data_IF_269819881736
#
_entry.id   IF_269819881736
#
_cell.length_a   1.000
_cell.length_b   1.000
_cell.length_c   1.000
_cell.angle_alpha   90.00
_cell.angle_beta   90.00
_cell.angle_gamma   90.00
#
_symmetry.space_group_name_H-M   'P 1'
#
loop_
_entity.id
_entity.type
_entity.pdbx_description
1 polymer ?
#
# COMPACT_ATOMS: atom_id res chain seq x y z
N UNK A 1 -10.38 -14.14 -25.85
CA UNK A 1 -10.51 -13.39 -24.05
C UNK A 1 -9.17 -12.38 -23.65
N UNK A 2 -9.85 -10.98 -23.35
CA UNK A 2 -8.97 -10.33 -23.20
C UNK A 2 -8.02 -10.30 -21.69
N UNK A 3 -7.21 -10.41 -21.69
CA UNK A 3 -6.36 -10.56 -20.13
C UNK A 3 -6.51 -9.29 -19.51
N UNK A 4 -7.65 -9.11 -18.50
CA UNK A 4 -7.63 -7.83 -17.52
C UNK A 4 -6.98 -7.89 -16.64
N UNK A 5 -5.81 -8.76 -16.62
CA UNK A 5 -5.12 -9.25 -14.94
C UNK A 5 -3.19 -8.78 -15.84
N UNK A 6 -2.69 -8.26 -15.10
CA UNK A 6 -1.06 -8.13 -15.92
C UNK A 6 -0.12 -9.27 -14.96
N UNK A 7 0.63 -9.05 -16.45
CA UNK A 7 1.04 -10.81 -16.83
C UNK A 7 1.94 -11.07 -15.32
N UNK A 8 2.73 -11.03 -14.79
CA UNK A 8 3.16 -10.86 -13.50
C UNK A 8 3.39 -12.39 -12.72
N UNK A 9 1.54 -12.65 -11.66
CA UNK A 9 1.43 -14.10 -11.24
C UNK A 9 2.13 -15.10 -12.08
N UNK A 10 1.42 -15.16 -13.72
CA UNK A 10 1.85 -16.00 -14.27
C UNK A 10 3.28 -16.29 -14.83
N UNK A 11 4.13 -15.25 -14.91
CA UNK A 11 5.30 -15.20 -15.31
C UNK A 11 6.33 -15.97 -13.86
N UNK A 12 5.47 -15.65 -12.63
CA UNK A 12 6.04 -15.93 -11.32
C UNK A 12 5.94 -17.91 -11.42
N UNK A 13 4.54 -18.47 -11.34
CA UNK A 13 4.27 -19.45 -11.91
C UNK A 13 4.76 -20.24 -12.56
N UNK A 14 5.10 -19.83 -13.85
CA UNK A 14 6.10 -20.40 -14.98
C UNK A 14 7.78 -20.25 -14.51
N UNK A 15 8.19 -19.74 -13.96
CA UNK A 15 8.81 -19.64 -13.03
C UNK A 15 9.18 -20.81 -12.02
N UNK A 16 8.12 -20.94 -10.96
CA UNK A 16 8.78 -21.78 -10.20
C UNK A 16 8.03 -23.22 -10.49
N UNK A 17 7.57 -23.41 -11.49
CA UNK A 17 6.91 -25.08 -12.32
C UNK A 17 8.06 -25.54 -12.03
N UNK A 18 8.95 -25.96 -12.71
CA UNK A 18 10.02 -26.96 -12.54
C UNK A 18 10.13 -27.43 -11.19
N UNK A 19 10.42 -26.31 -9.92
CA UNK A 19 10.75 -26.64 -8.58
C UNK A 19 9.22 -27.65 -8.27
N UNK A 20 8.13 -26.78 -8.58
CA UNK A 20 7.31 -27.48 -7.83
C UNK A 20 6.68 -28.98 -8.55
N UNK A 21 6.71 -29.02 -9.58
CA UNK A 21 7.16 -30.54 -10.72
C UNK A 21 7.99 -31.01 -9.84
N UNK A 22 9.16 -31.29 -9.16
CA UNK A 22 10.34 -31.69 -8.38
C UNK A 22 9.11 -32.16 -6.83
N UNK A 23 8.70 -31.06 -6.45
CA UNK A 23 7.59 -31.59 -5.50
C UNK A 23 6.47 -32.50 -5.13
N UNK A 24 6.12 -32.57 -6.66
CA UNK A 24 4.95 -33.24 -6.82
C UNK A 24 3.75 -32.30 -6.76
N UNK A 25 3.73 -31.55 -6.83
CA UNK A 25 2.67 -29.95 -6.87
C UNK A 25 2.21 -29.50 -8.29
N UNK A 26 2.92 -30.18 -9.05
CA UNK A 26 2.43 -29.59 -10.52
C UNK A 26 2.18 -30.91 -11.60
N UNK A 27 0.74 -31.42 -11.80
CA UNK A 27 0.57 -32.57 -12.58
C UNK A 27 0.34 -32.37 -13.82
N UNK A 28 -0.39 -31.40 -14.02
CA UNK A 28 -0.89 -30.43 -14.94
C UNK A 28 -1.00 -29.05 -15.25
N UNK A 29 -1.11 -28.51 -16.41
CA UNK A 29 -1.48 -26.90 -16.42
C UNK A 29 -2.61 -26.27 -15.87
N UNK A 30 -3.81 -26.78 -15.75
CA UNK A 30 -4.87 -26.86 -15.68
C UNK A 30 -4.89 -27.10 -13.78
N UNK A 31 -4.10 -27.55 -13.02
CA UNK A 31 -4.48 -27.86 -11.65
C UNK A 31 -4.31 -26.74 -10.88
N UNK A 32 -5.52 -26.45 -10.34
CA UNK A 32 -5.91 -25.12 -9.59
C UNK A 32 -4.74 -24.94 -8.54
N UNK A 33 -4.73 -26.20 -7.55
CA UNK A 33 -4.24 -26.43 -6.65
C UNK A 33 -2.37 -25.79 -6.88
N UNK A 34 -2.10 -26.07 -7.85
CA UNK A 34 -0.69 -26.35 -8.17
C UNK A 34 -0.47 -24.31 -8.59
N UNK A 35 -1.45 -23.72 -9.21
CA UNK A 35 -1.57 -22.25 -9.69
C UNK A 35 -1.61 -21.45 -8.14
N UNK A 36 -2.45 -22.41 -7.06
CA UNK A 36 -2.65 -21.18 -5.52
C UNK A 36 -1.36 -21.69 -4.90
N UNK A 37 -0.35 -22.94 -5.15
CA UNK A 37 0.83 -22.95 -3.97
C UNK A 37 1.53 -21.45 -4.61
N UNK A 38 1.76 -21.34 -5.83
CA UNK A 38 2.79 -19.89 -6.23
C UNK A 38 2.36 -18.64 -4.73
N UNK A 39 1.30 -18.56 -4.73
CA UNK A 39 0.53 -17.50 -4.04
C UNK A 39 0.53 -18.59 -2.48
N UNK A 40 0.54 -19.43 -2.26
CA UNK A 40 1.15 -19.94 -0.47
C UNK A 40 2.44 -19.82 -0.16
N UNK A 41 3.19 -20.11 -1.55
CA UNK A 41 4.90 -19.91 -1.16
C UNK A 41 4.86 -18.46 -0.92
N UNK A 42 4.43 -17.66 -1.75
CA UNK A 42 5.32 -16.40 -1.49
C UNK A 42 4.59 -15.76 -0.14
N UNK A 43 3.58 -16.13 0.01
CA UNK A 43 2.66 -15.61 1.52
C UNK A 43 3.56 -16.28 2.67
N UNK A 44 4.41 -17.31 2.43
CA UNK A 44 5.04 -18.08 3.80
C UNK A 44 6.44 -17.43 3.80
N UNK A 45 6.67 -16.88 2.44
CA UNK A 45 7.76 -16.37 2.22
C UNK A 45 7.77 -14.74 3.07
N UNK A 46 6.83 -13.91 3.52
CA UNK A 46 6.56 -12.71 3.58
C UNK A 46 7.43 -12.00 5.06
N UNK A 47 7.44 -13.36 5.92
CA UNK A 47 7.82 -12.70 7.41
C UNK A 47 9.06 -13.14 7.28
N UNK A 48 9.75 -13.51 6.19
CA UNK A 48 11.05 -13.27 6.14
C UNK A 48 12.12 -11.94 5.84
N UNK A 49 10.60 -12.06 4.47
CA UNK A 49 11.12 -10.01 4.02
C UNK A 49 11.05 -9.18 5.27
N UNK A 50 9.79 -9.25 5.78
CA UNK A 50 9.62 -8.22 6.49
C UNK A 50 10.80 -8.00 7.73
N UNK A 51 11.18 -9.24 7.85
CA UNK A 51 12.52 -9.40 9.48
C UNK A 51 13.68 -9.11 8.40
N UNK A 52 13.87 -8.93 7.08
CA UNK A 52 14.90 -8.22 6.71
C UNK A 52 14.81 -6.97 6.69
N UNK A 53 13.72 -6.34 5.87
CA UNK A 53 13.35 -4.86 6.36
C UNK A 53 13.59 -4.22 7.48
N UNK A 54 12.71 -4.82 8.50
CA UNK A 54 13.21 -4.37 10.05
C UNK A 54 14.39 -4.19 10.27
N UNK A 55 15.48 -5.17 10.01
CA UNK A 55 16.99 -5.47 10.76
C UNK A 55 17.33 -3.80 9.75
N UNK A 56 17.33 -4.04 8.46
CA UNK A 56 18.02 -3.04 7.67
C UNK A 56 17.73 -1.68 8.00
N UNK A 57 16.17 -1.40 9.22
CA UNK A 57 15.97 0.05 9.52
C UNK A 57 16.79 -0.15 10.82
N UNK A 58 17.59 -1.21 10.99
CA UNK A 58 18.18 -1.18 12.27
C UNK A 58 17.58 -1.72 13.70
N UNK A 59 16.56 -2.60 13.97
CA UNK A 59 16.05 -3.18 14.24
C UNK A 59 16.96 -4.72 14.41
N UNK A 60 17.44 -5.08 15.73
CA UNK A 60 18.35 -5.82 15.86
C UNK A 60 18.12 -7.02 16.61
N UNK A 61 16.46 -6.84 16.95
CA UNK A 61 15.60 -7.83 17.09
C UNK A 61 13.83 -7.72 16.78
N UNK A 62 13.42 -8.37 15.29
CA UNK A 62 12.26 -7.77 15.04
C UNK A 62 11.41 -8.89 16.17
N UNK A 63 11.56 -9.71 17.03
CA UNK A 63 10.73 -10.76 17.83
C UNK A 63 9.45 -11.16 16.42
N UNK A 64 8.29 -11.34 17.04
CA UNK A 64 6.81 -11.31 16.47
C UNK A 64 6.41 -10.62 15.50
N UNK A 65 7.18 -9.35 15.31
CA UNK A 65 6.60 -8.05 14.42
C UNK A 65 6.36 -8.21 12.94
N UNK A 66 7.64 -9.33 12.13
CA UNK A 66 7.56 -10.48 10.88
C UNK A 66 6.18 -10.89 10.98
N UNK A 67 5.78 -11.69 11.44
CA UNK A 67 4.82 -12.75 11.21
C UNK A 67 3.40 -12.19 12.07
N UNK A 68 3.00 -11.05 12.68
CA UNK A 68 2.34 -10.00 12.97
C UNK A 68 1.52 -9.75 11.17
N UNK A 69 2.74 -8.56 10.62
CA UNK A 69 3.15 -8.07 9.19
C UNK A 69 2.67 -8.87 8.52
N UNK A 70 3.14 -10.61 8.64
CA UNK A 70 2.41 -11.22 6.97
C UNK A 70 1.09 -11.84 7.88
N UNK A 71 0.57 -12.38 9.05
CA UNK A 71 -0.69 -12.40 9.30
C UNK A 71 -2.16 -11.63 8.99
N UNK A 72 -1.98 -10.78 8.56
CA UNK A 72 -2.96 -9.81 8.48
C UNK A 72 -4.01 -11.15 7.55
N UNK A 73 -5.45 -10.89 8.07
CA UNK A 73 -6.15 -11.85 7.66
C UNK A 73 -6.54 -11.67 6.14
N UNK A 74 -6.72 -10.47 6.20
CA UNK A 74 -7.29 -10.12 4.14
C UNK A 74 -5.99 -10.63 3.18
N UNK A 75 -4.87 -10.22 3.97
CA UNK A 75 -4.01 -11.09 3.22
C UNK A 75 -3.51 -12.73 2.71
N UNK A 76 -4.10 -12.83 4.32
CA UNK A 76 -4.23 -14.45 4.45
C UNK A 76 -5.33 -15.12 3.45
N UNK A 77 -6.72 -14.74 3.00
CA UNK A 77 -7.34 -14.37 2.47
C UNK A 77 -7.48 -14.69 0.53
N UNK A 78 -6.40 -13.50 0.29
CA UNK A 78 -6.30 -13.90 -1.10
C UNK A 78 -4.62 -14.41 -0.81
N UNK A 79 -3.88 -14.67 -0.22
CA UNK A 79 -2.86 -15.98 -0.37
C UNK A 79 -3.38 -17.44 -0.92
N UNK A 80 -4.41 -17.54 -0.67
CA UNK A 80 -4.97 -18.62 -0.74
C UNK A 80 -5.41 -18.98 -2.27
N UNK A 81 -5.52 -17.84 -2.84
CA UNK A 81 -6.38 -17.62 -4.05
C UNK A 81 -5.47 -17.20 -4.81
N UNK A 82 -5.45 -17.31 -6.57
CA UNK A 82 -4.44 -17.07 -7.45
C UNK A 82 -4.95 -15.45 -8.05
N UNK A 83 -4.70 -14.68 -7.25
CA UNK A 83 -4.32 -13.21 -7.30
C UNK A 83 -2.85 -12.53 -7.15
N UNK A 84 -2.85 -11.27 -7.87
CA UNK A 84 -1.91 -10.59 -7.49
C UNK A 84 -1.76 -10.00 -6.08
N UNK A 85 -1.93 -9.70 -5.25
CA UNK A 85 -1.96 -9.61 -4.14
C UNK A 85 -0.49 -9.52 -3.32
N UNK A 86 -0.29 -10.13 -2.92
CA UNK A 86 0.26 -11.13 -2.14
C UNK A 86 1.42 -10.70 -2.75
N UNK A 87 1.70 -11.25 -4.16
CA UNK A 87 3.08 -11.30 -5.42
C UNK A 87 3.44 -9.62 -5.09
N UNK A 88 2.54 -8.58 -5.48
CA UNK A 88 2.02 -7.47 -5.05
C UNK A 88 2.62 -6.38 -3.99
N UNK A 89 2.37 -7.11 -2.52
CA UNK A 89 2.93 -6.64 -1.68
C UNK A 89 4.25 -6.99 -1.66
N UNK A 90 4.85 -8.14 -1.99
CA UNK A 90 6.25 -8.57 -1.66
C UNK A 90 6.99 -8.01 -2.43
N UNK A 91 6.83 -7.43 -3.82
CA UNK A 91 7.67 -6.83 -4.67
C UNK A 91 8.00 -5.28 -3.94
N UNK A 92 6.64 -4.92 -3.45
CA UNK A 92 6.85 -3.64 -2.95
C UNK A 92 7.87 -3.77 -1.67
N UNK A 93 7.45 -4.51 -0.29
CA UNK A 93 8.50 -4.75 0.26
C UNK A 93 9.73 -4.59 0.44
N UNK A 94 10.04 -5.58 -0.62
CA UNK A 94 11.41 -5.56 -1.35
C UNK A 94 12.06 -4.94 -1.56
N UNK A 95 11.22 -3.92 -2.82
CA UNK A 95 11.75 -2.48 -2.85
C UNK A 95 12.04 -1.56 -1.44
N UNK A 96 11.00 -2.08 -0.51
CA UNK A 96 10.96 -1.02 0.73
C UNK A 96 12.36 -1.43 1.38
N UNK A 97 12.77 -2.62 1.50
CA UNK A 97 14.16 -3.31 1.81
C UNK A 97 15.19 -2.93 0.95
N UNK A 98 15.33 -3.02 -0.14
CA UNK A 98 16.39 -2.89 -0.71
C UNK A 98 16.93 -1.19 -0.81
N UNK A 99 15.81 -0.20 -0.56
CA UNK A 99 15.81 0.88 -0.66
C UNK A 99 16.21 1.75 0.76
N UNK A 100 16.67 0.96 1.96
CA UNK A 100 16.72 1.12 3.33
C UNK A 100 18.06 0.80 3.51
N UNK A 101 18.52 -0.41 2.58
CA UNK A 101 19.93 -0.62 2.49
C UNK A 101 20.85 -0.12 1.62
N UNK A 102 19.88 0.76 0.63
CA UNK A 102 20.82 1.79 0.05
C UNK A 102 21.03 1.44 -0.96
N UNK A 103 20.23 0.06 -2.07
CA UNK A 103 20.34 -0.68 -3.04
C UNK A 103 19.45 -0.16 -4.07
N UNK A 104 19.59 0.75 -4.20
CA UNK A 104 18.49 1.80 -5.63
C UNK A 104 18.21 1.18 -6.37
N UNK A 105 19.24 0.61 -7.40
CA UNK A 105 18.87 -0.73 -8.35
C UNK A 105 18.34 -1.48 -8.38
N UNK A 106 18.30 -2.23 -7.35
CA UNK A 106 17.86 -3.37 -6.71
C UNK A 106 16.43 -2.83 -6.09
N UNK A 107 16.32 -2.05 -5.67
CA UNK A 107 14.82 -1.30 -5.26
C UNK A 107 13.90 -1.18 -6.25
N UNK A 108 14.62 -0.24 -6.96
CA UNK A 108 13.83 -0.08 -8.44
C UNK A 108 13.54 -1.43 -9.35
N UNK A 109 14.30 -2.29 -9.82
CA UNK A 109 13.81 -3.70 -10.06
C UNK A 109 13.04 -3.86 -9.15
N UNK A 110 12.76 -4.13 -8.20
CA UNK A 110 11.36 -4.81 -7.52
C UNK A 110 10.46 -3.78 -7.69
N UNK A 111 10.82 -2.52 -7.98
CA UNK A 111 9.13 -1.76 -8.08
C UNK A 111 9.12 -2.05 -9.78
N UNK A 112 9.77 -2.28 -10.51
CA UNK A 112 9.56 -2.63 -11.87
C UNK A 112 8.64 -3.68 -12.01
N UNK A 113 9.04 -4.71 -10.97
CA UNK A 113 8.89 -6.00 -10.71
C UNK A 113 7.17 -6.12 -10.16
N UNK A 114 6.91 -5.05 -9.14
CA UNK A 114 6.05 -4.72 -8.77
C UNK A 114 4.37 -4.06 -9.88
N UNK A 115 5.27 -3.53 -10.78
CA UNK A 115 3.69 -2.76 -11.37
C UNK A 115 3.65 -4.49 -12.62
N UNK A 116 4.59 -5.11 -12.69
CA UNK A 116 3.81 -6.48 -13.40
C UNK A 116 2.61 -7.35 -12.50
N UNK A 117 2.59 -7.27 -11.24
CA UNK A 117 1.55 -7.58 -10.36
C UNK A 117 0.22 -6.76 -10.67
N UNK A 118 0.51 -5.14 -10.69
CA UNK A 118 -0.56 -4.28 -10.65
C UNK A 118 -0.18 -3.30 -11.06
N UNK A 119 -0.26 -2.42 -12.09
CA UNK A 119 -0.07 -0.91 -12.42
C UNK A 119 0.00 -0.10 -11.43
N UNK A 120 -1.49 0.21 -10.79
CA UNK A 120 -1.27 1.06 -9.88
C UNK A 120 0.10 1.30 -8.50
N UNK A 121 0.86 0.24 -8.89
CA UNK A 121 1.91 0.28 -7.69
C UNK A 121 3.24 1.36 -7.92
N UNK A 122 2.69 1.56 -9.08
CA UNK A 122 3.51 3.26 -9.50
C UNK A 122 3.80 4.38 -8.55
N UNK A 123 2.49 4.11 -7.99
CA UNK A 123 2.77 5.50 -6.74
C UNK A 123 2.97 5.35 -5.48
N UNK A 124 3.42 3.60 -5.33
CA UNK A 124 4.06 3.57 -4.40
C UNK A 124 5.40 3.45 -4.66
N UNK A 125 5.84 3.03 -6.07
CA UNK A 125 7.37 3.17 -6.38
C UNK A 125 7.77 4.62 -6.14
N UNK A 126 6.67 5.80 -6.70
CA UNK A 126 6.98 7.03 -6.26
C UNK A 126 7.17 7.58 -5.15
N UNK A 127 6.59 6.79 -4.31
CA UNK A 127 6.83 6.86 -2.56
C UNK A 127 8.13 6.42 -2.39
N UNK A 128 8.42 5.68 -2.44
CA UNK A 128 9.69 5.03 -2.25
C UNK A 128 10.90 5.31 -2.95
N UNK A 129 10.49 6.18 -4.29
CA UNK A 129 11.63 7.07 -4.65
C UNK A 129 11.73 8.45 -3.53
N UNK A 130 10.70 8.81 -3.41
CA UNK A 130 10.60 9.97 -2.47
C UNK A 130 11.37 9.90 -1.05
N UNK A 131 11.22 8.72 -0.54
CA UNK A 131 11.37 8.12 0.77
C UNK A 131 13.09 7.92 0.76
N UNK A 132 13.45 7.21 -0.86
CA UNK A 132 14.68 7.11 -0.94
C UNK A 132 15.95 9.25 -0.70
N UNK A 133 15.07 9.81 -1.54
CA UNK A 133 15.60 11.11 -1.92
C UNK A 133 15.53 12.12 0.06
N UNK A 134 14.05 11.41 0.95
CA UNK A 134 14.31 12.34 2.16
C UNK A 134 15.07 11.32 3.22
N UNK A 135 15.26 10.25 2.94
CA UNK A 135 16.25 9.15 3.77
C UNK A 135 17.44 9.98 3.69
N UNK A 136 18.59 10.10 2.01
CA UNK A 136 19.32 10.68 1.84
C UNK A 136 19.54 12.65 2.32
N UNK A 137 18.44 13.24 2.25
CA UNK A 137 18.64 14.56 2.57
C UNK A 137 18.99 14.47 3.96
N UNK A 138 18.34 13.77 4.85
CA UNK A 138 18.02 13.80 6.50
C UNK A 138 19.23 12.97 6.35
N UNK A 139 20.01 12.40 5.90
CA UNK A 139 21.62 11.17 6.15
C UNK A 139 22.61 12.98 5.97
N UNK A 140 22.33 13.27 4.87
CA UNK A 140 23.53 14.44 4.80
C UNK A 140 23.24 15.97 6.19
N UNK A 141 21.68 15.96 6.25
CA UNK A 141 21.65 16.99 7.09
C UNK A 141 21.93 16.49 8.89
N UNK A 142 22.42 15.17 8.62
CA UNK A 142 22.83 14.92 10.10
C UNK A 142 21.46 14.66 10.64
N UNK A 143 20.21 14.45 10.51
CA UNK A 143 19.25 14.64 11.01
C UNK A 143 18.42 13.15 11.26
N UNK A 144 18.19 12.66 12.59
CA UNK A 144 17.12 11.61 12.36
C UNK A 144 16.05 11.45 11.52
N UNK A 145 15.49 9.41 11.28
CA UNK A 145 14.50 9.58 10.14
C UNK A 145 13.26 10.57 11.05
N UNK A 146 13.19 10.66 12.09
CA UNK A 146 11.92 11.49 12.69
C UNK A 146 11.77 12.73 12.03
N UNK A 147 13.01 13.52 11.52
CA UNK A 147 12.99 14.70 11.86
C UNK A 147 12.94 15.17 10.03
N UNK A 148 12.21 16.13 10.11
CA UNK A 148 12.00 16.75 8.43
C UNK A 148 13.65 17.46 8.17
N UNK A 149 14.33 17.47 7.04
CA UNK A 149 15.60 18.23 7.50
C UNK A 149 15.13 19.27 7.05
N UNK A 150 16.32 20.84 7.42
CA UNK A 150 15.64 21.99 6.94
C UNK A 150 15.34 22.27 5.51
N UNK A 151 15.01 23.05 5.08
CA UNK A 151 14.91 23.10 3.73
C UNK A 151 15.94 24.66 3.32
N UNK A 152 16.27 25.00 3.72
CA UNK A 152 17.65 25.19 3.29
C UNK A 152 19.05 24.48 3.45
N UNK A 153 19.45 23.60 3.77
CA UNK A 153 19.87 22.20 3.58
C UNK A 153 19.76 21.69 1.93
N UNK A 154 18.50 21.51 2.09
CA UNK A 154 18.09 21.40 0.48
C UNK A 154 17.95 22.19 -0.74
N UNK A 155 18.09 23.49 -0.56
CA UNK A 155 17.77 24.60 -1.78
C UNK A 155 19.27 25.11 -1.98
N UNK A 156 20.31 24.96 -1.00
CA UNK A 156 21.45 25.52 -1.42
C UNK A 156 22.72 25.00 -1.42
N UNK A 157 22.81 24.36 -1.61
CA UNK A 157 23.90 22.66 -1.55
C UNK A 157 23.96 21.99 -3.31
N UNK A 158 24.92 22.34 -3.75
CA UNK A 158 25.18 21.54 -5.30
C UNK A 158 25.26 20.02 -4.90
N UNK A 159 25.94 19.89 -3.99
CA UNK A 159 26.21 18.69 -3.41
C UNK A 159 25.38 17.44 -3.15
N UNK A 160 24.30 18.35 -2.04
CA UNK A 160 23.06 17.53 -1.88
C UNK A 160 22.05 17.25 -3.17
N UNK A 161 21.95 17.95 -4.10
CA UNK A 161 21.18 17.92 -5.45
C UNK A 161 21.79 16.49 -5.88
N UNK A 162 23.40 16.42 -6.52
CA UNK A 162 23.60 15.25 -7.14
C UNK A 162 24.11 14.08 -6.32
N UNK A 163 24.00 13.99 -4.98
CA UNK A 163 23.48 12.71 -3.86
C UNK A 163 22.22 12.00 -4.29
N UNK A 164 21.27 13.24 -4.10
CA UNK A 164 19.97 13.04 -4.12
C UNK A 164 19.32 12.40 -5.57
N UNK A 165 19.82 13.19 -7.09
CA UNK A 165 20.15 12.83 -8.38
C UNK A 165 20.47 11.19 -8.26
N UNK A 166 21.58 10.93 -8.12
CA UNK A 166 22.05 9.35 -7.93
C UNK A 166 21.18 8.59 -7.23
N UNK A 167 20.68 8.86 -6.00
CA UNK A 167 19.75 7.95 -5.45
C UNK A 167 18.30 7.76 -5.92
N UNK A 168 17.61 8.93 -7.00
CA UNK A 168 16.77 8.95 -7.51
C UNK A 168 16.65 8.18 -8.73
N UNK A 169 17.61 8.30 -9.84
CA UNK A 169 18.28 8.33 -11.10
C UNK A 169 17.66 6.85 -11.71
N UNK A 170 17.95 5.57 -10.38
CA UNK A 170 17.80 4.53 -10.95
C UNK A 170 15.72 4.24 -10.68
N UNK A 171 15.31 5.20 -10.32
CA UNK A 171 13.72 4.68 -10.47
C UNK A 171 13.27 5.53 -12.12
N UNK A 172 14.27 6.42 -12.38
CA UNK A 172 13.32 6.91 -13.26
C UNK A 172 13.58 6.30 -14.94
N UNK A 173 13.80 5.50 -15.46
CA UNK A 173 13.08 4.35 -16.47
C UNK A 173 11.84 4.17 -15.97
N UNK A 174 11.55 3.52 -14.77
CA UNK A 174 10.30 3.00 -14.22
C UNK A 174 9.57 4.03 -14.71
N UNK A 175 9.06 4.99 -14.59
CA UNK A 175 8.24 6.57 -14.86
C UNK A 175 8.09 6.57 -16.43
N UNK A 176 9.63 6.82 -16.88
CA UNK A 176 9.33 6.47 -18.47
C UNK A 176 8.90 5.71 -19.00
N UNK A 177 9.34 4.29 -18.93
CA UNK A 177 8.64 3.41 -19.24
C UNK A 177 7.03 2.63 -19.22
N UNK A 178 6.70 3.88 -17.66
CA UNK A 178 5.42 3.38 -17.67
C UNK A 178 4.33 4.76 -18.16
N UNK A 179 5.22 6.00 -18.51
CA UNK A 179 4.67 6.74 -19.31
C UNK A 179 4.06 6.30 -21.02
N UNK A 180 5.49 5.82 -21.42
CA UNK A 180 4.88 4.78 -22.74
C UNK A 180 3.62 3.92 -22.78
N UNK A 181 3.79 3.03 -21.43
CA UNK A 181 2.78 2.01 -21.51
C UNK A 181 1.58 3.08 -21.78
N UNK A 182 1.36 4.24 -20.49
CA UNK A 182 -0.07 4.74 -21.03
C UNK A 182 -0.64 5.21 -22.37
N UNK A 183 1.08 5.93 -23.14
CA UNK A 183 0.60 6.31 -24.42
C UNK A 183 0.25 5.24 -25.48
N UNK A 184 0.69 4.43 -24.92
CA UNK A 184 0.77 3.02 -26.16
C UNK A 184 -0.98 2.33 -25.74
N UNK A 185 -1.53 2.26 -24.27
CA UNK A 185 -2.49 1.92 -24.04
C UNK A 185 -3.89 2.80 -24.45
N UNK A 186 -3.98 4.07 -24.84
CA UNK A 186 -4.76 4.79 -25.33
C UNK A 186 -5.10 5.57 -24.11
N UNK A 187 -3.96 6.11 -23.49
CA UNK A 187 -4.06 7.15 -22.15
C UNK A 187 -5.11 6.20 -20.70
N UNK A 188 -4.80 5.09 -20.76
CA UNK A 188 -5.48 4.27 -19.64
C UNK A 188 -4.53 3.23 -18.84
N UNK A 189 -4.75 3.46 -17.57
CA UNK A 189 -3.84 2.89 -16.94
C UNK A 189 -4.04 1.51 -16.78
N UNK A 190 -5.15 0.61 -16.93
CA UNK A 190 -5.60 -0.38 -17.20
C UNK A 190 -5.68 -1.45 -18.41
N UNK A 191 -5.41 -2.91 -18.52
CA UNK A 191 -5.22 -3.46 -19.25
C UNK A 191 -6.44 -4.00 -19.73
N UNK A 192 -6.81 -3.75 -20.95
CA UNK A 192 -8.12 -5.13 -21.13
C UNK A 192 -9.42 -4.28 -20.94
N UNK A 193 -10.41 -5.13 -20.69
CA UNK A 193 -11.61 -4.03 -20.52
C UNK A 193 -11.49 -2.56 -19.61
N UNK A 194 -11.58 -1.73 -20.14
CA UNK A 194 -11.58 0.04 -19.57
C UNK A 194 -13.00 0.56 -19.16
N UNK A 195 -14.00 -0.07 -19.62
CA UNK A 195 -15.55 0.47 -19.38
C UNK A 195 -15.86 0.03 -17.86
N UNK A 196 -15.60 -0.63 -17.07
CA UNK A 196 -15.65 -0.72 -15.50
C UNK A 196 -14.33 -0.06 -14.17
N UNK A 197 -13.35 0.19 -15.47
CA UNK A 197 -12.31 1.15 -14.66
C UNK A 197 -12.33 2.34 -14.35
N UNK A 198 -13.53 2.82 -15.15
CA UNK A 198 -13.24 4.57 -14.68
C UNK A 198 -13.04 5.26 -13.91
N UNK A 199 -12.25 6.39 -13.94
CA UNK A 199 -11.54 6.99 -12.54
C UNK A 199 -12.71 7.92 -12.13
N UNK A 200 -12.98 7.54 -10.63
CA UNK A 200 -14.11 8.15 -10.38
C UNK A 200 -13.55 9.18 -9.33
N UNK A 201 -14.19 9.75 -8.35
CA UNK A 201 -13.74 11.06 -6.96
C UNK A 201 -14.51 10.06 -5.98
N UNK A 202 -13.65 8.90 -5.40
CA UNK A 202 -14.41 8.33 -4.42
C UNK A 202 -14.06 8.85 -3.08
N UNK A 203 -14.45 10.18 -2.60
CA UNK A 203 -13.22 10.80 -1.12
C UNK A 203 -13.61 9.65 0.24
N UNK A 204 -14.70 9.14 0.37
CA UNK A 204 -14.99 7.82 1.75
C UNK A 204 -14.62 7.14 1.61
N UNK A 205 -13.09 6.44 0.19
CA UNK A 205 -12.57 5.71 0.48
C UNK A 205 -10.90 5.51 1.78
N UNK A 206 -11.02 7.01 1.95
CA UNK A 206 -10.40 7.40 2.20
C UNK A 206 -10.22 6.69 4.22
N UNK A 207 -11.67 7.24 4.43
CA UNK A 207 -12.31 6.73 5.34
C UNK A 207 -12.54 5.27 5.89
N UNK A 208 -13.22 4.69 4.61
CA UNK A 208 -12.83 3.12 4.64
C UNK A 208 -11.68 2.74 4.87
N UNK A 209 -10.69 3.34 4.25
CA UNK A 209 -9.23 2.43 4.75
C UNK A 209 -8.84 2.75 6.43
N UNK A 210 -9.17 4.00 7.15
CA UNK A 210 -9.00 3.93 8.70
C UNK A 210 -10.11 3.32 9.33
N UNK A 211 -11.28 3.09 9.11
CA UNK A 211 -11.79 1.67 8.99
C UNK A 211 -11.34 0.55 8.96
N UNK A 212 -10.66 0.04 7.94
CA UNK A 212 -10.18 -1.52 7.82
C UNK A 212 -8.91 -1.52 8.65
N UNK A 213 -8.25 -0.26 8.54
CA UNK A 213 -6.72 -0.25 9.47
C UNK A 213 -6.79 -0.35 10.87
N UNK A 214 -8.12 0.32 11.51
CA UNK A 214 -8.78 -0.13 12.93
C UNK A 214 -8.87 -1.19 13.12
N UNK A 215 -9.62 -2.45 12.16
CA UNK A 215 -10.05 -3.54 12.30
C UNK A 215 -8.75 -4.04 12.62
N UNK A 216 -7.48 -4.28 11.32
CA UNK A 216 -6.73 -4.79 11.90
C UNK A 216 -4.92 -4.78 12.63
N UNK A 217 -5.22 -3.34 12.76
CA UNK A 217 -4.26 -2.34 13.70
C UNK A 217 -4.76 -2.12 15.35
N UNK A 218 -5.82 -2.26 15.97
CA UNK A 218 -6.24 -1.77 16.92
C UNK A 218 -5.36 -2.21 18.16
N UNK A 219 -4.64 -3.16 17.97
CA UNK A 219 -4.16 -3.58 18.90
C UNK A 219 -2.58 -2.77 19.03
N UNK A 220 -2.02 -2.07 18.44
CA UNK A 220 -1.15 -1.06 17.98
C UNK A 220 -1.84 0.38 18.91
N UNK A 221 -3.25 0.45 18.35
CA UNK A 221 -3.51 1.79 18.57
C UNK A 221 -3.65 1.72 20.55
N UNK A 222 -3.96 0.30 20.87
CA UNK A 222 -4.71 0.52 22.19
C UNK A 222 -3.20 0.59 22.81
N UNK A 223 -2.33 0.12 22.97
CA UNK A 223 -0.74 -0.31 23.40
C UNK A 223 0.30 0.88 22.95
N UNK A 224 0.21 1.58 22.33
CA UNK A 224 1.00 2.71 21.25
C UNK A 224 0.53 4.31 21.69
N UNK A 225 -0.55 4.07 21.78
CA UNK A 225 -1.57 5.85 21.62
C UNK A 225 -1.75 6.22 23.41
N UNK A 226 -1.43 7.20 23.41
CA UNK A 226 -1.41 7.96 25.14
C UNK A 226 -3.04 8.40 24.62
N UNK A 227 -3.96 8.01 25.36
CA UNK A 227 -4.91 8.95 25.33
C UNK A 227 -5.33 10.40 25.58
N UNK A 228 -4.15 11.22 25.62
CA UNK A 228 -4.26 12.53 26.09
C UNK A 228 -4.06 13.26 24.70
N UNK A 229 -5.42 13.78 24.63
CA UNK A 229 -5.11 14.78 23.63
C UNK A 229 -5.09 16.29 23.90
N UNK A 230 -4.83 17.28 23.20
CA UNK A 230 -4.18 18.21 23.79
C UNK A 230 -5.16 19.26 22.82
N UNK A 231 -5.57 20.24 23.11
CA UNK A 231 -6.59 21.65 22.18
C UNK A 231 -6.31 21.49 20.69
N UNK A 232 -5.11 21.37 20.38
CA UNK A 232 -4.68 20.67 19.07
C UNK A 232 -5.11 19.75 18.32
N UNK A 233 -5.14 18.92 18.51
CA UNK A 233 -5.93 17.31 18.69
C UNK A 233 -7.32 17.68 18.36
N UNK A 234 -7.96 18.45 19.28
CA UNK A 234 -9.39 18.99 19.04
C UNK A 234 -9.42 19.62 18.12
N UNK A 235 -8.92 20.97 17.89
CA UNK A 235 -9.32 21.38 16.54
C UNK A 235 -8.94 20.62 15.20
N UNK A 236 -8.01 19.69 15.26
CA UNK A 236 -7.69 18.91 14.08
C UNK A 236 -8.73 18.16 14.05
N UNK A 237 -9.18 16.94 14.52
CA UNK A 237 -10.52 16.41 14.96
C UNK A 237 -11.86 17.04 14.04
N UNK A 238 -11.91 18.45 14.86
CA UNK A 238 -12.96 19.06 14.00
C UNK A 238 -12.75 19.45 12.50
N UNK A 239 -11.32 19.86 12.36
CA UNK A 239 -11.64 20.06 10.84
C UNK A 239 -11.45 18.75 9.84
N UNK A 240 -10.80 17.42 10.30
CA UNK A 240 -11.05 16.16 9.82
C UNK A 240 -12.18 15.58 9.98
N UNK A 241 -13.19 15.65 10.81
CA UNK A 241 -14.61 15.18 10.78
C UNK A 241 -15.59 15.95 10.13
N UNK A 242 -15.45 17.28 9.67
CA UNK A 242 -16.31 18.35 8.69
C UNK A 242 -15.55 17.87 7.35
N UNK A 243 -14.42 17.42 7.26
CA UNK A 243 -14.01 17.10 5.85
C UNK A 243 -14.65 15.58 5.43
N UNK A 244 -14.45 14.52 6.60
CA UNK A 244 -14.96 13.56 6.71
C UNK A 244 -16.36 13.34 6.29
N UNK A 245 -17.04 14.04 6.88
CA UNK A 245 -18.82 14.15 7.15
C UNK A 245 -18.98 14.87 5.36
N UNK A 246 -18.17 15.38 4.80
CA UNK A 246 -18.20 16.00 2.96
C UNK A 246 -17.99 14.93 2.18
N UNK A 247 -16.75 14.26 2.73
CA UNK A 247 -16.18 13.00 1.86
C UNK A 247 -17.26 12.03 1.87
N UNK A 248 -17.65 11.76 2.66
CA UNK A 248 -19.52 10.54 2.39
C UNK A 248 -20.36 11.20 1.88
N UNK A 249 -20.69 12.35 2.17
CA UNK A 249 -21.77 12.73 1.79
C UNK A 249 -21.70 13.28 0.04
N UNK A 250 -20.53 13.59 -0.50
CA UNK A 250 -20.37 13.83 -1.63
C UNK A 250 -19.33 12.43 -2.67
N UNK A 251 -18.55 11.89 -1.79
CA UNK A 251 -17.42 11.25 -1.98
C UNK A 251 -18.25 9.53 -2.16
N UNK A 252 -18.84 9.43 -1.84
CA UNK A 252 -19.60 8.14 -1.32
C UNK A 252 -19.95 7.41 -2.84
N UNK A 253 -19.81 6.04 -3.41
CA UNK A 253 -20.00 5.68 -5.00
C UNK A 253 -20.45 4.24 -4.17
N UNK A 254 -21.76 3.48 -4.85
CA UNK A 254 -22.02 2.37 -4.84
C UNK A 254 -21.45 2.06 -6.20
N UNK A 255 -20.35 0.94 -6.21
CA UNK A 255 -20.64 0.42 -7.85
C UNK A 255 -21.12 -0.97 -7.92
N UNK A 256 -21.66 -0.86 -9.47
CA UNK A 256 -22.78 -2.40 -9.43
C UNK A 256 -21.63 -3.50 -9.16
N UNK A 257 -20.67 -3.78 -9.17
CA UNK A 257 -20.19 -4.80 -8.97
C UNK A 257 -19.89 -5.33 -7.22
N UNK A 258 -19.65 -4.05 -6.29
CA UNK A 258 -20.27 -4.17 -5.08
C UNK A 258 -21.46 -4.55 -4.64
N UNK A 259 -22.72 -4.20 -5.66
CA UNK A 259 -23.67 -4.48 -5.63
C UNK A 259 -24.40 -6.12 -5.71
N UNK A 260 -24.25 -6.38 -7.01
CA UNK A 260 -24.15 -7.80 -7.65
C UNK A 260 -23.57 -8.66 -7.31
N UNK A 261 -22.53 -8.55 -6.34
CA UNK A 261 -21.53 -10.16 -6.34
C UNK A 261 -21.64 -10.37 -4.51
N UNK A 262 -23.34 -10.91 -4.51
CA UNK A 262 -23.88 -11.03 -2.54
C UNK A 262 -23.10 -12.03 -2.02
N UNK A 263 -21.96 -12.84 -2.54
CA UNK A 263 -21.18 -13.93 -1.89
C UNK A 263 -20.14 -13.46 -1.04
N UNK A 264 -19.74 -11.81 -1.80
CA UNK A 264 -18.67 -11.37 -0.95
C UNK A 264 -18.48 -10.63 0.30
N UNK A 265 -17.58 -10.76 1.31
CA UNK A 265 -17.85 -9.97 2.27
C UNK A 265 -17.73 -8.47 2.49
N UNK A 266 -17.16 -8.01 1.18
CA UNK A 266 -17.13 -6.82 1.09
C UNK A 266 -18.80 -6.05 0.47
N UNK A 267 -19.45 -6.99 0.14
CA UNK A 267 -21.01 -6.43 0.00
C UNK A 267 -21.97 -6.70 1.64
N UNK A 268 -21.70 -7.29 2.21
CA UNK A 268 -22.05 -7.02 3.56
C UNK A 268 -21.50 -6.06 4.17
N UNK A 269 -20.32 -5.77 4.74
CA UNK A 269 -20.18 -4.78 5.09
C UNK A 269 -20.62 -3.50 4.52
N UNK A 270 -20.39 -3.59 3.34
CA UNK A 270 -21.26 -2.22 2.74
C UNK A 270 -23.40 -2.43 3.32
N UNK A 271 -24.13 -3.00 3.29
CA UNK A 271 -25.21 -3.73 3.03
C UNK A 271 -25.81 -3.44 4.65
N UNK A 272 -24.80 -4.49 5.63
CA UNK A 272 -25.34 -4.27 6.84
C UNK A 272 -24.25 -2.95 7.85
N UNK A 273 -23.02 -2.75 7.27
CA UNK A 273 -22.41 -1.36 8.07
C UNK A 273 -22.68 -0.31 7.64
N UNK A 274 -21.83 0.43 6.69
CA UNK A 274 -21.79 1.55 5.69
C UNK A 274 -23.09 1.69 5.47
N UNK A 275 -24.03 0.74 4.81
CA UNK A 275 -25.48 1.35 4.17
C UNK A 275 -26.52 0.64 4.64
N UNK A 276 -26.50 0.63 6.09
CA UNK A 276 -27.34 -0.07 6.52
C UNK A 276 -28.55 1.00 6.86
N UNK A 277 -28.23 2.36 7.28
CA UNK A 277 -29.09 3.39 7.62
C UNK A 277 -28.54 4.60 6.59
N UNK A 278 -29.05 5.59 6.55
CA UNK A 278 -28.09 6.79 6.04
C UNK A 278 -27.51 7.46 7.17
N UNK A 279 -27.99 7.05 8.13
CA UNK A 279 -26.96 8.10 9.65
C UNK A 279 -25.89 7.25 9.30
N UNK A 280 -26.01 5.91 9.07
CA UNK A 280 -24.84 4.55 10.05
C UNK A 280 -23.24 5.43 9.20
N UNK A 281 -23.69 6.33 7.87
CA UNK A 281 -22.20 6.58 7.26
C UNK A 281 -21.97 7.59 8.07
N UNK A 282 -22.76 8.09 8.52
CA UNK A 282 -21.60 9.65 9.17
C UNK A 282 -21.73 9.01 10.62
N UNK A 283 -22.33 8.59 10.91
CA UNK A 283 -21.87 7.98 12.73
C UNK A 283 -20.63 7.24 12.20
N UNK A 284 -19.88 6.64 11.39
CA UNK A 284 -19.01 6.02 11.15
C UNK A 284 -17.59 6.99 10.95
N UNK A 285 -17.75 8.35 10.63
CA UNK A 285 -16.93 9.09 10.71
C UNK A 285 -16.05 9.51 11.85
N UNK A 286 -16.61 9.85 13.03
CA UNK A 286 -15.56 9.82 14.28
C UNK A 286 -14.58 8.59 14.21
N UNK A 287 -15.33 7.40 14.04
CA UNK A 287 -14.50 5.79 14.15
C UNK A 287 -12.90 6.36 12.87
N UNK A 288 -13.38 6.63 12.04
CA UNK A 288 -12.46 6.66 11.16
C UNK A 288 -11.40 7.72 11.19
N UNK A 289 -11.91 8.88 11.76
CA UNK A 289 -11.19 10.05 12.03
C UNK A 289 -10.13 9.70 13.51
N UNK A 290 -11.12 8.86 14.48
CA UNK A 290 -9.54 8.57 15.62
C UNK A 290 -8.97 7.74 15.07
N UNK A 291 -8.94 6.55 14.05
CA UNK A 291 -8.19 5.71 13.51
C UNK A 291 -7.26 6.37 13.07
N UNK A 292 -7.25 7.27 11.90
CA UNK A 292 -6.43 8.30 11.31
C UNK A 292 -5.34 8.70 12.15
N UNK A 293 -5.81 9.70 12.98
CA UNK A 293 -5.35 10.53 13.88
C UNK A 293 -4.00 9.71 15.26
N UNK A 294 -4.92 8.34 15.37
CA UNK A 294 -3.75 7.09 15.90
C UNK A 294 -3.06 6.56 15.23
N UNK A 295 -3.16 6.29 13.99
CA UNK A 295 -2.00 6.03 12.85
C UNK A 295 -1.18 7.05 12.53
N UNK A 296 -1.61 8.04 12.71
CA UNK A 296 -0.33 9.26 12.56
C UNK A 296 0.24 9.26 13.61
N UNK A 297 -0.06 9.44 14.75
CA UNK A 297 0.71 9.74 15.80
C UNK A 297 1.71 8.21 16.23
N UNK A 298 1.08 7.37 15.60
CA UNK A 298 2.20 5.77 16.20
C UNK A 298 3.02 6.48 15.05
N UNK A 299 2.89 6.38 13.96
CA UNK A 299 3.92 6.86 12.73
C UNK A 299 4.57 7.74 12.79
N UNK A 300 4.12 8.89 13.37
CA UNK A 300 5.45 9.91 14.24
C UNK A 300 6.42 9.92 15.08
N UNK A 301 6.00 8.79 16.05
CA UNK A 301 6.94 8.14 16.67
C UNK A 301 8.60 7.56 15.96
N UNK A 302 8.28 7.35 14.64
CA UNK A 302 9.24 6.32 13.47
C UNK A 302 9.90 7.20 12.45
N UNK A 303 8.79 8.03 12.24
CA UNK A 303 8.64 8.54 10.30
C UNK A 303 8.43 10.17 11.03
N UNK A 304 9.03 11.01 9.59
CA UNK A 304 9.19 12.59 9.66
C UNK A 304 7.92 12.67 9.09
N UNK A 305 7.18 14.05 8.72
CA UNK A 305 5.82 14.46 8.80
C UNK A 305 6.47 14.45 7.23
N UNK A 306 7.39 14.82 6.82
CA UNK A 306 7.15 14.38 4.98
C UNK A 306 7.05 12.86 4.84
N UNK A 307 7.33 12.16 5.64
CA UNK A 307 7.19 10.64 5.10
C UNK A 307 5.66 10.26 5.37
N UNK A 308 5.25 11.02 6.34
CA UNK A 308 3.54 10.42 7.00
C UNK A 308 2.59 11.09 6.03
N UNK A 309 3.35 12.74 5.39
CA UNK A 309 2.34 13.22 4.39
C UNK A 309 2.81 12.85 2.86
N UNK A 310 3.63 11.84 2.59
CA UNK A 310 4.10 11.14 1.04
C UNK A 310 2.87 9.47 1.25
N UNK A 311 3.43 9.41 2.40
CA UNK A 311 2.50 8.16 2.46
C UNK A 311 0.57 7.45 2.61
N UNK A 312 0.33 9.35 3.02
CA UNK A 312 -1.23 9.62 3.20
C UNK A 312 -1.37 10.10 1.88
N UNK A 313 -0.85 10.79 0.86
CA UNK A 313 -1.01 11.02 -0.52
C UNK A 313 -0.87 9.73 -1.36
N UNK A 314 -0.31 9.18 -1.04
CA UNK A 314 0.43 7.51 -1.90
C UNK A 314 -1.00 6.71 -1.72
N UNK A 315 -1.60 6.92 -0.44
CA UNK A 315 -3.06 6.26 -0.01
C UNK A 315 -3.87 6.81 -0.69
N UNK A 316 -4.37 8.14 -0.59
CA UNK A 316 -5.01 8.94 -1.15
C UNK A 316 -5.05 8.61 -2.94
N UNK A 317 -3.92 8.52 -3.94
CA UNK A 317 -3.98 8.46 -5.11
C UNK A 317 -4.27 7.03 -5.87
N UNK A 318 -4.21 6.02 -4.51
CA UNK A 318 -4.46 4.76 -4.90
C UNK A 318 -6.21 4.70 -4.69
N UNK A 319 -6.43 4.85 -3.90
CA UNK A 319 -8.04 4.70 -3.40
C UNK A 319 -9.06 5.56 -3.78
N UNK A 320 -8.37 6.78 -3.88
CA UNK A 320 -9.75 7.80 -4.44
C UNK A 320 -10.16 7.69 -5.27
N UNK A 321 -9.45 7.30 -6.84
CA UNK A 321 -9.53 7.25 -8.38
C UNK A 321 -10.50 5.88 -8.38
N UNK A 322 -10.30 4.91 -7.24
CA UNK A 322 -10.94 3.77 -7.36
C UNK A 322 -12.79 3.98 -7.03
N UNK A 323 -13.17 3.68 -8.00
CA UNK A 323 -14.89 3.10 -7.89
C UNK A 323 -14.97 1.96 -7.27
N UNK A 324 -14.45 0.98 -7.08
CA UNK A 324 -14.95 -0.20 -6.56
C UNK A 324 -14.10 -0.47 -5.03
N UNK A 325 -14.83 -0.44 -3.91
CA UNK A 325 -14.23 -0.56 -2.59
C UNK A 325 -14.22 -2.22 -2.61
N UNK A 326 -12.37 -2.30 -2.47
CA UNK A 326 -12.36 -3.73 -2.21
C UNK A 326 -11.05 -3.58 -1.36
N UNK A 327 -11.01 -4.63 -0.41
CA UNK A 327 -10.33 -4.79 0.78
C UNK A 327 -8.71 -5.15 0.37
N UNK A 328 -8.69 -5.40 -1.01
CA UNK A 328 -7.62 -5.50 -1.43
C UNK A 328 -6.33 -4.41 -1.83
N UNK A 329 -7.44 -3.43 -2.32
CA UNK A 329 -6.80 -1.97 -2.25
C UNK A 329 -5.83 -1.50 -1.21
N UNK A 330 -6.90 -1.91 -0.03
CA UNK A 330 -5.97 -1.33 1.19
C UNK A 330 -5.26 -1.89 1.76
N UNK A 331 -4.80 -3.32 1.31
CA UNK A 331 -3.55 -3.72 2.06
C UNK A 331 -2.16 -3.48 1.92
N UNK A 332 -1.80 -2.62 0.59
CA UNK A 332 -0.63 -2.35 0.75
C UNK A 332 -0.19 -0.84 1.44
N UNK A 333 -1.23 -0.05 1.91
CA UNK A 333 -0.86 1.24 2.59
C UNK A 333 -1.05 0.71 4.14
N UNK A 334 -1.53 -0.49 4.50
CA UNK A 334 -1.81 -0.79 5.75
C UNK A 334 -0.20 -1.71 5.91
N UNK A 335 -0.01 -2.29 5.06
CA UNK A 335 1.27 -3.12 4.93
C UNK A 335 2.95 -2.46 5.36
N UNK A 336 2.10 -0.91 4.72
CA UNK A 336 3.57 0.19 4.95
C UNK A 336 3.71 0.58 6.63
N UNK A 337 2.32 0.60 7.15
CA UNK A 337 2.56 1.23 8.72
C UNK A 337 3.01 -0.11 9.46
N UNK A 338 2.94 -1.48 8.96
CA UNK A 338 3.60 -1.91 10.01
C UNK A 338 5.06 -2.54 9.90
N UNK A 339 5.45 -2.10 8.95
CA UNK A 339 7.22 -2.88 8.53
C UNK A 339 7.67 -0.59 8.43
#
# INVERSE_FOLDING_TARGET
PMLTTPPGPYLVTLALRPFMQVLGFFRACDDVMAIRSTNVLALLSLPLLCMQVLRARGCSDPGLVPYICASVPPLWFFGFLYYTDVLSVIAIIASVGAMERKHHVQASLWGSAALFFRQTNIIWVLFIMGVAALRECQRIAGVSPRITPPITTLLFQRSVWMRVIRTVSPYVPIFLAFMLFIQWNDGAIVLGDKSHHQVALHLAQVGYFFGFALTFGWPLIFFLVPMRWGKVHAMVSVVLLTMGVLAVRYGTIAHPFLLADNRHYTFYVWRRIINARLWTRYALVPVYVFSAMSFVRILSKKQSGLWIFGWLLATCLTLVPSPLIEPRYLIMPLSLIHI
#
